data_IF_306940478774
#
_entry.id   IF_306940478774
#
_cell.length_a   1.000
_cell.length_b   1.000
_cell.length_c   1.000
_cell.angle_alpha   90.00
_cell.angle_beta   90.00
_cell.angle_gamma   90.00
#
_symmetry.space_group_name_H-M   'P 1'
#
loop_
_entity.id
_entity.type
_entity.pdbx_description
1 polymer ?
#
# COMPACT_ATOMS: atom_id res chain seq x y z
N UNK A 1 23.10 -9.00 3.56
CA UNK A 1 22.52 -8.00 4.35
C UNK A 1 21.81 -8.79 5.51
N UNK A 2 21.89 -8.18 6.77
CA UNK A 2 20.73 -8.51 8.05
C UNK A 2 19.25 -8.32 8.59
N UNK A 3 18.73 -8.35 6.80
CA UNK A 3 17.17 -8.39 6.80
C UNK A 3 16.49 -9.10 8.20
N UNK A 4 16.94 -10.07 8.54
CA UNK A 4 16.21 -10.78 9.75
C UNK A 4 15.87 -9.95 10.66
N UNK A 5 16.68 -8.92 11.36
CA UNK A 5 17.39 -8.32 12.26
C UNK A 5 16.22 -7.20 12.12
N UNK A 6 16.42 -6.59 10.66
CA UNK A 6 15.29 -5.81 10.63
C UNK A 6 13.76 -5.55 10.50
N UNK A 7 13.83 -7.01 10.34
CA UNK A 7 12.30 -7.95 10.31
C UNK A 7 11.77 -8.21 11.86
N UNK A 8 12.38 -8.61 12.69
CA UNK A 8 12.45 -8.77 13.82
C UNK A 8 11.89 -7.62 14.52
N UNK A 9 12.69 -6.26 14.43
CA UNK A 9 12.70 -5.28 15.27
C UNK A 9 11.23 -4.39 14.77
N UNK A 10 11.11 -4.45 13.63
CA UNK A 10 9.79 -3.40 12.88
C UNK A 10 8.85 -4.64 13.59
N UNK A 11 8.55 -5.66 13.42
CA UNK A 11 7.43 -6.62 14.16
C UNK A 11 7.19 -6.36 16.12
N UNK A 12 8.58 -6.35 16.60
CA UNK A 12 8.29 -6.09 17.95
C UNK A 12 7.86 -4.12 18.03
N UNK A 13 8.10 -3.65 17.38
CA UNK A 13 7.36 -2.13 17.14
C UNK A 13 5.70 -2.20 16.81
N UNK A 14 5.46 -3.14 15.55
CA UNK A 14 4.49 -3.27 15.89
C UNK A 14 3.46 -4.13 16.56
N UNK A 15 4.27 -4.58 17.36
CA UNK A 15 3.65 -5.46 18.55
C UNK A 15 3.33 -4.76 19.72
N UNK A 16 4.89 -3.48 20.01
CA UNK A 16 3.98 -2.80 21.37
C UNK A 16 4.14 -1.57 21.04
N UNK A 17 3.17 -1.18 19.75
CA UNK A 17 2.65 0.25 19.27
C UNK A 17 1.41 0.56 20.04
N UNK A 18 1.30 2.08 20.63
CA UNK A 18 -0.15 2.47 21.05
C UNK A 18 -0.89 3.00 20.22
N UNK A 19 -0.05 3.53 19.08
CA UNK A 19 -1.28 4.18 18.10
C UNK A 19 -0.89 3.29 16.41
N UNK A 20 -2.04 3.52 15.82
CA UNK A 20 -1.02 3.59 14.57
C UNK A 20 -0.06 4.37 13.59
N UNK A 21 -0.20 5.36 14.29
CA UNK A 21 0.60 6.35 13.62
C UNK A 21 1.96 5.72 14.31
N UNK A 22 2.18 5.23 15.32
CA UNK A 22 3.43 4.80 16.03
C UNK A 22 4.16 3.52 15.15
N UNK A 23 3.14 2.73 15.00
CA UNK A 23 3.19 1.36 13.79
C UNK A 23 3.42 1.52 12.69
N UNK A 24 2.98 2.88 11.83
CA UNK A 24 3.04 2.88 10.16
C UNK A 24 4.70 3.17 10.04
N UNK A 25 5.53 3.55 10.30
CA UNK A 25 6.89 3.56 9.97
C UNK A 25 6.90 2.07 10.11
N UNK A 26 6.83 0.95 10.90
CA UNK A 26 7.26 -0.20 11.22
C UNK A 26 6.82 -1.30 9.90
N UNK A 27 5.39 -0.34 9.68
CA UNK A 27 4.75 -1.23 8.98
C UNK A 27 5.40 -1.40 7.17
N UNK A 28 6.06 0.48 6.73
CA UNK A 28 7.01 0.43 6.00
C UNK A 28 8.69 -0.32 5.93
N UNK A 29 8.50 -0.26 7.34
CA UNK A 29 9.98 -1.28 6.94
C UNK A 29 10.25 -2.37 6.93
N UNK A 30 8.74 -2.96 7.41
CA UNK A 30 8.89 -4.44 7.57
C UNK A 30 8.33 -4.80 5.86
N UNK A 31 7.73 -3.82 5.12
CA UNK A 31 7.29 -3.86 3.85
C UNK A 31 8.40 -4.10 2.72
N UNK A 32 9.39 -3.08 3.13
CA UNK A 32 10.69 -2.90 2.61
C UNK A 32 12.04 -4.00 2.67
N UNK A 33 11.89 -4.61 4.14
CA UNK A 33 12.80 -5.74 4.35
C UNK A 33 12.31 -7.24 4.18
N UNK A 34 10.84 -7.17 3.73
CA UNK A 34 10.64 -8.69 3.06
C UNK A 34 11.09 -8.56 1.59
N UNK A 35 10.35 -6.99 0.75
CA UNK A 35 11.07 -7.17 -0.01
C UNK A 35 12.22 -7.33 -0.80
N UNK A 36 13.15 -7.15 0.04
CA UNK A 36 14.58 -7.11 0.29
C UNK A 36 15.14 -8.78 -0.17
N UNK A 37 13.96 -9.50 0.42
CA UNK A 37 14.37 -11.23 0.94
C UNK A 37 13.76 -11.24 -0.78
N UNK A 38 13.29 -10.98 -1.16
CA UNK A 38 12.16 -11.42 -2.58
C UNK A 38 10.56 -11.96 -1.89
N UNK A 39 10.44 -11.42 -0.76
CA UNK A 39 9.08 -12.24 0.22
C UNK A 39 8.12 -11.21 -0.86
N UNK A 40 7.68 -11.33 -1.91
CA UNK A 40 6.75 -10.37 -2.50
C UNK A 40 4.89 -10.32 -1.46
N UNK A 41 5.08 -11.65 -1.58
CA UNK A 41 3.35 -11.58 -0.71
C UNK A 41 3.46 -11.44 0.26
N UNK A 42 4.70 -11.51 1.25
CA UNK A 42 4.42 -11.42 2.65
C UNK A 42 4.54 -9.71 2.68
N UNK A 43 5.35 -8.92 1.68
CA UNK A 43 5.14 -7.76 1.75
C UNK A 43 3.66 -7.01 1.32
N UNK A 44 3.29 -7.50 0.44
CA UNK A 44 1.67 -7.14 -0.03
C UNK A 44 0.96 -7.78 0.76
N UNK A 45 0.67 -8.60 1.66
CA UNK A 45 -0.29 -9.32 2.87
C UNK A 45 0.22 -7.87 3.86
N UNK A 46 1.45 -7.59 4.29
CA UNK A 46 2.03 -6.79 5.34
C UNK A 46 1.22 -5.20 4.75
N UNK A 47 1.65 -5.14 4.01
CA UNK A 47 0.70 -3.16 2.86
C UNK A 47 -0.53 -3.38 2.98
N UNK A 48 -1.53 -4.49 3.41
CA UNK A 48 -2.68 -4.74 2.86
C UNK A 48 -3.39 -4.33 4.47
N UNK A 49 -2.61 -5.09 5.24
CA UNK A 49 -3.00 -5.21 6.65
C UNK A 49 -2.86 -3.59 7.25
N UNK A 50 -1.86 -2.31 6.64
CA UNK A 50 -1.48 -1.77 7.11
C UNK A 50 -2.51 -0.80 6.42
N UNK A 51 -3.17 -0.85 5.46
CA UNK A 51 -3.71 -0.22 4.76
C UNK A 51 -5.07 -0.26 5.31
N UNK A 52 -5.85 -1.61 5.41
CA UNK A 52 -6.80 -1.76 6.06
C UNK A 52 -7.16 -1.25 7.41
N UNK A 53 -6.09 -1.01 8.19
CA UNK A 53 -5.77 0.19 9.67
C UNK A 53 -6.21 1.42 9.29
N UNK A 54 -5.86 1.81 7.80
CA UNK A 54 -5.90 3.56 7.74
C UNK A 54 -7.26 4.01 6.77
N UNK A 55 -7.99 2.80 7.04
CA UNK A 55 -9.60 2.57 6.92
C UNK A 55 -9.90 2.28 5.04
N UNK A 56 -8.82 2.22 4.54
CA UNK A 56 -8.34 1.74 2.72
C UNK A 56 -8.54 0.18 2.64
N UNK A 57 -9.48 -0.58 3.25
CA UNK A 57 -9.13 -2.12 3.04
C UNK A 57 -9.53 -2.62 0.99
N UNK A 58 -8.19 -3.39 0.80
CA UNK A 58 -8.38 -4.14 -0.47
C UNK A 58 -8.58 -5.62 -0.10
N UNK A 59 -9.47 -5.75 -1.10
CA UNK A 59 -10.03 -7.37 -1.22
C UNK A 59 -8.36 -8.24 -1.78
N UNK A 60 -9.02 -9.41 -0.77
CA UNK A 60 -7.51 -10.44 -0.68
C UNK A 60 -7.78 -11.42 -2.43
N UNK A 61 -8.71 -11.20 -2.93
CA UNK A 61 -8.86 -11.76 -4.61
C UNK A 61 -9.87 -10.74 -5.28
N UNK A 62 -9.31 -9.16 -5.42
CA UNK A 62 -10.47 -8.75 -6.44
C UNK A 62 -10.71 -9.22 -7.57
N UNK A 63 -12.18 -9.71 -7.84
CA UNK A 63 -12.84 -10.08 -8.92
C UNK A 63 -12.82 -8.60 -10.21
N UNK A 64 -12.54 -9.33 -11.37
CA UNK A 64 -13.09 -7.87 -12.35
C UNK A 64 -13.87 -6.75 -12.05
N UNK A 65 -15.26 -7.71 -12.16
CA UNK A 65 -16.54 -6.86 -11.95
C UNK A 65 -16.52 -5.94 -10.69
N UNK A 66 -15.77 -6.18 -9.99
CA UNK A 66 -15.86 -5.38 -8.66
C UNK A 66 -14.71 -4.47 -9.09
N UNK A 67 -13.89 -4.45 -9.54
CA UNK A 67 -12.61 -3.47 -9.91
C UNK A 67 -13.01 -2.27 -10.97
N UNK A 68 -13.99 -3.44 -12.01
CA UNK A 68 -14.75 -2.02 -12.82
C UNK A 68 -15.69 -1.25 -12.37
N UNK A 69 -16.56 -2.16 -11.30
CA UNK A 69 -17.64 -1.02 -10.44
C UNK A 69 -16.66 0.22 -10.00
N UNK A 70 -15.68 0.04 -9.09
CA UNK A 70 -15.08 1.12 -8.47
C UNK A 70 -14.59 1.80 -9.56
N UNK A 71 -13.99 1.64 -10.80
CA UNK A 71 -12.95 2.17 -11.93
C UNK A 71 -14.55 3.40 -12.04
N UNK A 72 -15.94 2.88 -12.48
CA UNK A 72 -16.94 3.23 -13.01
C UNK A 72 -17.10 4.36 -12.07
N UNK A 73 -17.31 3.95 -10.81
CA UNK A 73 -17.36 5.23 -9.53
C UNK A 73 -16.45 6.65 -9.67
N UNK A 74 -15.00 6.12 -9.61
CA UNK A 74 -14.17 7.15 -9.85
C UNK A 74 -14.25 7.83 -10.81
N UNK A 75 -14.43 7.51 -12.32
CA UNK A 75 -14.86 8.22 -13.22
C UNK A 75 -16.14 8.92 -13.54
N UNK A 76 -16.82 8.38 -12.58
CA UNK A 76 -18.24 9.49 -12.23
C UNK A 76 -18.05 10.58 -11.41
N UNK A 77 -17.11 10.52 -10.13
CA UNK A 77 -16.93 11.43 -9.39
C UNK A 77 -16.08 12.22 -10.34
N UNK A 78 -15.07 12.14 -11.13
CA UNK A 78 -14.44 13.15 -12.08
C UNK A 78 -14.95 13.75 -13.03
N UNK A 79 -16.26 13.08 -13.85
CA UNK A 79 -16.81 13.67 -14.75
C UNK A 79 -17.01 14.94 -14.52
N UNK A 80 -16.74 15.72 -15.20
CA UNK A 80 -17.03 17.12 -15.34
C UNK A 80 -16.03 18.10 -15.11
N UNK A 81 -14.62 17.73 -14.11
CA UNK A 81 -13.09 18.10 -13.66
C UNK A 81 -12.86 18.30 -14.38
N UNK A 82 -12.47 19.41 -14.98
CA UNK A 82 -11.10 19.80 -16.16
C UNK A 82 -9.98 19.54 -14.72
N UNK A 83 -9.05 19.30 -15.81
CA UNK A 83 -7.32 19.03 -15.19
C UNK A 83 -6.88 20.19 -14.16
N UNK A 84 -7.60 21.64 -14.90
CA UNK A 84 -7.07 22.54 -13.70
C UNK A 84 -7.82 22.94 -12.39
N UNK A 85 -9.48 22.09 -12.89
CA UNK A 85 -9.99 22.15 -11.21
C UNK A 85 -9.39 21.19 -10.18
N UNK A 86 -8.69 19.89 -10.88
CA UNK A 86 -8.35 18.77 -10.04
C UNK A 86 -6.83 19.54 -9.89
N UNK A 87 -6.02 19.60 -10.23
CA UNK A 87 -4.53 21.36 -9.80
C UNK A 87 -5.20 21.80 -8.84
N UNK A 88 -6.50 22.83 -8.60
CA UNK A 88 -6.97 23.76 -7.97
C UNK A 88 -7.25 23.28 -6.40
N UNK A 89 -7.29 21.80 -6.56
CA UNK A 89 -7.93 21.36 -4.83
C UNK A 89 -6.95 21.49 -4.07
N UNK A 90 -7.48 21.41 -2.42
CA UNK A 90 -6.98 21.93 -1.75
C UNK A 90 -6.02 21.31 -1.57
N UNK A 91 -4.53 21.10 -0.85
CA UNK A 91 -3.56 20.10 -0.69
C UNK A 91 -4.49 19.24 0.42
N UNK A 92 -3.78 18.12 0.45
CA UNK A 92 -4.33 16.48 1.28
C UNK A 92 -3.65 17.43 2.52
N UNK A 93 -4.33 17.31 3.96
CA UNK A 93 -4.32 17.67 5.10
C UNK A 93 -4.41 16.31 5.99
N UNK A 94 -4.79 15.20 6.17
CA UNK A 94 -5.25 13.98 6.46
C UNK A 94 -4.32 13.82 6.49
N UNK A 95 -3.81 13.01 7.84
CA UNK A 95 -2.30 12.25 7.97
C UNK A 95 -2.79 10.61 7.48
N UNK A 96 -4.11 10.11 7.70
CA UNK A 96 -4.03 8.80 7.40
C UNK A 96 -4.10 8.71 6.00
N UNK A 97 -4.76 9.40 5.08
CA UNK A 97 -5.13 9.46 4.25
C UNK A 97 -3.49 9.65 3.40
N UNK A 98 -2.60 10.68 3.69
CA UNK A 98 -1.38 10.76 3.26
C UNK A 98 -0.29 9.73 3.34
N UNK A 99 -0.76 8.73 4.53
CA UNK A 99 -0.01 7.69 4.99
C UNK A 99 -0.28 6.33 3.82
N UNK A 100 -1.72 6.04 3.42
CA UNK A 100 -2.08 5.46 2.56
C UNK A 100 -1.44 5.75 1.05
N UNK A 101 -1.67 6.75 0.88
CA UNK A 101 -1.13 7.14 -0.44
C UNK A 101 0.69 7.01 -0.52
N UNK A 102 1.21 7.15 0.32
CA UNK A 102 2.27 6.76 0.28
C UNK A 102 2.85 5.23 0.28
N UNK A 103 1.95 4.25 0.98
CA UNK A 103 1.74 2.95 1.21
C UNK A 103 1.54 1.99 -0.17
N UNK A 104 0.37 2.85 -0.52
CA UNK A 104 0.31 2.08 -2.28
C UNK A 104 1.41 2.36 -3.09
N UNK A 105 1.91 3.46 -2.85
CA UNK A 105 2.81 3.69 -4.17
C UNK A 105 4.24 3.06 -3.47
N UNK A 106 4.91 2.68 -2.80
CA UNK A 106 5.36 1.27 -2.36
C UNK A 106 4.70 0.44 -3.18
N UNK A 107 3.68 -0.51 -2.63
CA UNK A 107 3.25 -1.69 -3.21
C UNK A 107 3.12 -1.75 -4.21
N UNK A 108 2.54 -0.48 -5.34
CA UNK A 108 2.53 -0.23 -6.91
C UNK A 108 3.78 -1.00 -7.24
N UNK A 109 5.13 -0.64 -6.46
CA UNK A 109 6.63 -1.36 -7.06
C UNK A 109 6.75 -2.93 -7.04
N UNK A 110 6.30 -3.18 -5.43
CA UNK A 110 5.80 -4.29 -5.53
C UNK A 110 5.46 -5.43 -6.79
N UNK A 111 4.40 -5.05 -6.88
CA UNK A 111 3.37 -5.80 -7.68
C UNK A 111 3.95 -5.74 -9.20
N UNK A 112 4.42 -4.33 -9.42
CA UNK A 112 5.39 -4.40 -10.57
C UNK A 112 6.52 -5.10 -11.15
N UNK A 113 7.36 -5.49 -9.54
CA UNK A 113 8.31 -6.48 -9.70
C UNK A 113 7.79 -8.04 -9.77
N UNK A 114 7.27 -8.20 -8.60
CA UNK A 114 6.71 -9.28 -8.54
C UNK A 114 6.05 -10.36 -9.58
N UNK A 115 5.12 -9.36 -10.77
CA UNK A 115 4.81 -9.72 -12.06
C UNK A 115 5.95 -10.08 -13.36
N UNK A 116 6.63 -8.92 -12.88
CA UNK A 116 7.99 -8.99 -14.21
C UNK A 116 8.74 -10.21 -13.76
N UNK A 117 9.02 -11.04 -12.80
CA UNK A 117 9.79 -12.30 -12.42
C UNK A 117 8.66 -13.68 -12.70
N UNK A 118 7.41 -12.91 -12.58
CA UNK A 118 6.79 -14.93 -12.76
C UNK A 118 7.06 -14.71 -14.66
N UNK A 119 7.10 -13.73 -15.34
CA UNK A 119 7.11 -13.47 -17.28
C UNK A 119 8.72 -14.26 -17.33
N UNK A 120 9.44 -14.00 -16.66
CA UNK A 120 10.90 -14.41 -16.88
C UNK A 120 11.20 -16.08 -16.11
N UNK A 121 10.13 -16.58 -15.79
CA UNK A 121 10.22 -18.25 -15.29
C UNK A 121 9.37 -19.04 -16.36
N UNK A 122 8.91 -18.51 -17.62
CA UNK A 122 8.53 -18.97 -18.89
C UNK A 122 9.10 -19.22 -20.19
#
# INVERSE_FOLDING_TARGET
ANFDRCESMARDVLANSRSLQDSLQAYFTLVECQCSDARYDDALSTGFEALAKLGEPFPKKPRIVSVAGQFFRTSRMLKGKANTDLLALPRMTDGDKIAAMRLMTTLWLVCVVSNGREDLLL
#
